data_IF_907543266762
#
_entry.id   IF_907543266762
#
_cell.length_a   1.000
_cell.length_b   1.000
_cell.length_c   1.000
_cell.angle_alpha   90.00
_cell.angle_beta   90.00
_cell.angle_gamma   90.00
#
_symmetry.space_group_name_H-M   'P 1'
#
loop_
_entity.id
_entity.type
_entity.pdbx_description
1 polymer ?
#
# COMPACT_ATOMS: atom_id res chain seq x y z
N UNK A 1 5.09 -73.25 -1.63
CA UNK A 1 4.91 -71.73 -0.76
C UNK A 1 5.81 -70.65 -0.75
N UNK A 2 5.26 -69.45 -1.72
CA UNK A 2 6.07 -68.17 -1.51
C UNK A 2 4.98 -67.56 -2.25
N UNK A 3 3.88 -66.93 -1.72
CA UNK A 3 3.37 -66.47 -2.62
C UNK A 3 3.58 -64.65 -2.43
N UNK A 4 3.58 -64.25 -3.80
CA UNK A 4 4.08 -62.70 -4.47
C UNK A 4 2.06 -62.89 -4.56
N UNK A 5 1.24 -61.08 -4.28
CA UNK A 5 0.63 -60.38 -4.63
C UNK A 5 0.95 -59.91 -5.74
N UNK A 6 -0.33 -59.81 -6.66
CA UNK A 6 -0.64 -59.30 -7.79
C UNK A 6 -0.41 -57.68 -7.74
N UNK A 7 0.05 -56.89 -8.59
CA UNK A 7 -0.35 -55.64 -8.94
C UNK A 7 -1.66 -55.21 -9.11
N UNK A 8 -2.09 -54.14 -8.47
CA UNK A 8 -3.62 -53.85 -8.91
C UNK A 8 -3.34 -52.43 -9.73
N UNK A 9 -3.61 -51.77 -10.44
CA UNK A 9 -3.80 -50.96 -11.30
C UNK A 9 -4.92 -49.65 -11.08
N UNK A 10 -4.48 -48.58 -10.32
CA UNK A 10 -5.32 -47.72 -10.68
C UNK A 10 -5.68 -47.20 -11.75
N UNK A 11 -6.19 -47.15 -12.66
CA UNK A 11 -6.90 -46.63 -13.45
C UNK A 11 -7.53 -45.86 -13.50
N UNK A 12 -7.45 -43.83 -13.89
CA UNK A 12 -7.73 -43.13 -13.70
C UNK A 12 -9.23 -43.41 -14.32
N UNK A 13 -10.33 -42.91 -13.42
CA UNK A 13 -11.81 -42.28 -14.22
C UNK A 13 -12.11 -41.05 -14.56
N UNK A 14 -11.20 -41.40 -15.98
CA UNK A 14 -11.61 -40.26 -17.26
C UNK A 14 -13.35 -40.16 -17.18
N UNK A 15 -13.63 -39.43 -16.51
CA UNK A 15 -15.28 -39.04 -16.86
C UNK A 15 -15.03 -37.67 -18.21
N UNK A 16 -15.56 -39.01 -18.88
CA UNK A 16 -15.53 -38.18 -20.96
C UNK A 16 -16.52 -37.56 -20.91
N UNK A 17 -17.04 -36.16 -20.87
CA UNK A 17 -18.24 -35.29 -20.84
C UNK A 17 -17.88 -33.70 -20.93
N UNK A 18 -16.94 -33.54 -20.24
CA UNK A 18 -16.51 -32.14 -19.78
C UNK A 18 -14.88 -31.71 -20.02
N UNK A 19 -14.42 -31.42 -21.52
CA UNK A 19 -13.26 -31.37 -21.13
C UNK A 19 -12.39 -30.07 -20.92
N UNK A 20 -12.89 -29.74 -19.48
CA UNK A 20 -12.03 -28.88 -18.66
C UNK A 20 -11.22 -29.74 -17.35
N UNK A 21 -9.72 -29.90 -17.88
CA UNK A 21 -8.71 -30.34 -16.63
C UNK A 21 -9.39 -29.16 -15.44
N UNK A 22 -9.88 -29.28 -14.31
CA UNK A 22 -9.69 -28.41 -12.85
C UNK A 22 -7.96 -28.31 -12.70
N UNK A 23 -7.26 -27.65 -12.78
CA UNK A 23 -6.59 -27.40 -11.78
C UNK A 23 -6.25 -27.76 -10.74
N UNK A 24 -5.92 -28.68 -9.63
CA UNK A 24 -5.84 -28.98 -8.37
C UNK A 24 -5.13 -27.73 -8.27
N UNK A 25 -5.46 -26.92 -8.03
CA UNK A 25 -4.45 -25.81 -7.09
C UNK A 25 -4.17 -26.53 -5.88
N UNK A 26 -2.47 -26.62 -5.64
CA UNK A 26 -1.87 -27.41 -4.67
C UNK A 26 -2.01 -26.81 -3.37
N UNK A 27 -2.61 -27.88 -2.69
CA UNK A 27 -3.24 -27.75 -1.30
C UNK A 27 -2.27 -27.06 -0.32
N UNK A 28 -2.24 -25.98 -0.80
CA UNK A 28 -1.31 -24.94 0.97
C UNK A 28 -1.87 -25.69 2.13
N UNK A 29 -0.97 -26.02 2.59
CA UNK A 29 -1.87 -26.72 3.96
C UNK A 29 -2.23 -25.51 4.86
N UNK A 30 -3.44 -25.41 5.25
CA UNK A 30 -4.73 -25.23 6.28
C UNK A 30 -3.74 -24.42 6.67
N UNK A 31 -2.73 -23.66 7.21
CA UNK A 31 -3.18 -22.91 8.82
C UNK A 31 -3.39 -23.04 9.98
N UNK A 32 -3.02 -23.91 11.24
CA UNK A 32 -3.74 -24.01 11.90
C UNK A 32 -4.77 -22.88 12.43
N UNK A 33 -5.87 -22.84 13.03
CA UNK A 33 -6.60 -21.74 13.52
C UNK A 33 -5.72 -20.65 14.23
N UNK A 34 -4.80 -21.29 15.30
CA UNK A 34 -3.83 -20.29 16.09
C UNK A 34 -3.05 -19.39 15.12
N UNK A 35 -2.24 -20.10 14.59
CA UNK A 35 -1.70 -18.92 13.52
C UNK A 35 -2.09 -18.11 12.83
N UNK A 36 -3.60 -18.80 12.06
CA UNK A 36 -4.05 -17.23 11.44
C UNK A 36 -4.16 -16.05 12.35
N UNK A 37 -5.00 -16.45 13.55
CA UNK A 37 -5.03 -15.28 14.76
C UNK A 37 -3.94 -14.64 14.92
N UNK A 38 -2.37 -15.10 15.02
CA UNK A 38 -1.41 -14.56 15.38
C UNK A 38 -0.98 -13.76 14.50
N UNK A 39 -1.20 -14.50 12.80
CA UNK A 39 -0.77 -13.73 11.84
C UNK A 39 -1.63 -12.29 11.44
N UNK A 40 -2.85 -12.41 11.77
CA UNK A 40 -3.85 -11.03 12.02
C UNK A 40 -3.12 -10.17 12.66
N UNK A 41 -3.05 -10.88 14.25
CA UNK A 41 -2.70 -9.44 15.11
C UNK A 41 -1.15 -9.05 14.87
N UNK A 42 -0.49 -9.81 14.41
CA UNK A 42 0.98 -9.45 13.87
C UNK A 42 1.35 -8.55 12.44
N UNK A 43 0.28 -8.83 11.81
CA UNK A 43 -0.35 -8.40 10.29
C UNK A 43 -0.70 -6.54 10.97
N UNK A 44 -1.84 -6.93 11.99
CA UNK A 44 -2.40 -5.21 12.42
C UNK A 44 -1.42 -4.37 13.25
N UNK A 45 -0.68 -5.16 14.18
CA UNK A 45 0.41 -4.17 14.64
C UNK A 45 1.53 -3.62 13.84
N UNK A 46 2.16 -4.75 13.16
CA UNK A 46 3.02 -4.28 12.37
C UNK A 46 2.47 -3.07 11.47
N UNK A 47 1.16 -3.21 10.60
CA UNK A 47 0.94 -2.02 9.71
C UNK A 47 0.32 -0.70 10.49
N UNK A 48 -0.10 -0.75 11.77
CA UNK A 48 -0.35 0.12 12.81
C UNK A 48 1.04 0.82 12.85
N UNK A 49 2.32 0.45 13.68
CA UNK A 49 3.34 0.91 14.33
C UNK A 49 4.04 1.57 12.65
N UNK A 50 3.87 0.52 11.87
CA UNK A 50 4.88 1.10 10.04
C UNK A 50 3.89 1.91 9.90
N UNK A 51 2.64 2.26 9.95
CA UNK A 51 2.05 3.97 8.92
C UNK A 51 2.35 4.77 10.20
N UNK A 52 2.27 4.81 11.60
CA UNK A 52 2.46 5.81 12.65
C UNK A 52 4.12 6.32 12.38
N UNK A 53 5.02 5.11 12.56
CA UNK A 53 6.53 5.69 12.48
C UNK A 53 6.78 6.31 10.87
N UNK A 54 6.38 5.63 10.32
CA UNK A 54 7.00 6.20 9.04
C UNK A 54 6.62 7.83 9.01
N UNK A 55 5.27 7.89 9.12
CA UNK A 55 4.97 9.69 9.23
C UNK A 55 5.66 10.59 9.91
N UNK A 56 5.36 9.93 11.13
CA UNK A 56 6.57 10.86 12.35
C UNK A 56 8.29 11.23 12.07
N UNK A 57 8.48 9.91 11.67
CA UNK A 57 10.23 10.07 11.55
C UNK A 57 10.17 10.87 9.94
N UNK A 58 9.07 10.77 9.07
CA UNK A 58 9.49 11.22 8.14
C UNK A 58 9.07 12.86 7.91
N UNK A 59 8.26 13.44 8.37
CA UNK A 59 8.02 14.84 9.38
C UNK A 59 9.01 15.48 9.57
N UNK A 60 9.99 14.86 10.79
CA UNK A 60 10.74 14.60 11.75
C UNK A 60 12.17 15.07 10.61
N UNK A 61 12.82 14.16 9.91
CA UNK A 61 13.50 14.47 8.73
C UNK A 61 13.17 15.30 7.65
N UNK A 62 12.02 15.58 7.61
CA UNK A 62 11.91 17.01 6.19
C UNK A 62 11.45 18.45 7.33
N UNK A 63 11.10 18.69 8.71
CA UNK A 63 11.74 19.36 9.09
C UNK A 63 12.51 19.99 10.53
N UNK A 64 13.53 18.88 10.58
CA UNK A 64 14.45 19.52 11.21
C UNK A 64 16.06 20.52 10.65
N UNK A 65 16.54 21.27 11.10
CA UNK A 65 17.19 21.91 10.87
C UNK A 65 18.77 20.91 9.96
N UNK A 66 18.97 21.43 8.81
CA UNK A 66 20.42 20.53 8.52
C UNK A 66 20.54 20.67 6.92
N UNK A 67 21.26 19.95 6.43
CA UNK A 67 21.11 19.60 4.63
C UNK A 67 20.23 18.78 4.42
N UNK A 68 18.86 19.67 3.75
CA UNK A 68 17.90 18.85 3.35
C UNK A 68 17.95 17.74 2.00
N UNK A 69 18.19 16.10 2.04
CA UNK A 69 17.87 15.68 1.50
C UNK A 69 17.30 15.75 0.18
N UNK A 70 17.33 15.12 -1.00
CA UNK A 70 16.70 15.21 -2.32
C UNK A 70 15.37 14.21 -2.04
N UNK A 71 14.72 14.50 -1.89
CA UNK A 71 13.57 13.49 -1.85
C UNK A 71 13.06 12.44 -3.18
N UNK A 72 13.28 13.02 -4.43
CA UNK A 72 13.70 11.95 -5.55
C UNK A 72 14.64 10.67 -5.63
N UNK A 73 16.08 11.12 -4.58
CA UNK A 73 16.95 10.38 -4.70
C UNK A 73 16.32 9.18 -3.13
N UNK A 74 15.82 9.43 -2.28
CA UNK A 74 15.10 8.78 -1.14
C UNK A 74 14.02 8.17 -1.75
N UNK A 75 13.62 8.02 -2.95
CA UNK A 75 11.61 7.63 -3.16
C UNK A 75 12.92 6.56 -4.23
N UNK A 76 13.88 6.95 -5.02
CA UNK A 76 14.42 5.75 -6.16
C UNK A 76 15.41 4.50 -5.01
N UNK A 77 15.73 4.90 -3.89
CA UNK A 77 16.29 3.86 -3.31
C UNK A 77 15.66 2.90 -2.67
N UNK A 78 14.28 3.76 -2.47
CA UNK A 78 13.01 2.69 -1.46
C UNK A 78 12.41 1.85 -2.54
N UNK A 79 12.49 2.22 -3.79
CA UNK A 79 11.94 1.50 -4.78
C UNK A 79 12.97 0.37 -5.43
N UNK A 80 14.31 0.73 -4.76
CA UNK A 80 15.67 -0.34 -5.16
C UNK A 80 15.27 -1.02 -4.33
N UNK A 81 14.96 -1.01 -2.48
CA UNK A 81 14.86 -2.02 -1.68
C UNK A 81 13.91 -2.52 -2.07
N UNK A 82 12.58 -2.16 -2.57
CA UNK A 82 11.60 -3.07 -2.84
C UNK A 82 11.43 -4.06 -4.09
N UNK A 83 12.40 -3.60 -4.72
CA UNK A 83 13.04 -4.67 -6.15
C UNK A 83 13.71 -5.50 -5.25
N UNK A 84 14.55 -4.99 -5.02
CA UNK A 84 15.77 -6.38 -3.83
C UNK A 84 15.15 -7.49 -3.45
N UNK A 85 13.90 -7.07 -2.65
CA UNK A 85 13.12 -7.76 -1.48
C UNK A 85 12.35 -8.77 -2.48
N UNK A 86 11.48 -8.43 -3.46
CA UNK A 86 10.54 -8.88 -4.42
C UNK A 86 11.65 -9.91 -4.94
N UNK A 87 12.97 -9.65 -5.36
CA UNK A 87 13.76 -10.41 -6.38
C UNK A 87 13.94 -11.51 -5.43
N UNK A 88 14.20 -11.91 -3.94
CA UNK A 88 14.77 -12.41 -3.13
C UNK A 88 13.37 -13.09 -2.77
N UNK A 89 12.50 -13.08 -2.56
CA UNK A 89 11.46 -13.55 -2.26
C UNK A 89 11.22 -14.51 -3.95
N UNK A 90 11.04 -13.85 -4.76
CA UNK A 90 10.79 -15.22 -6.31
C UNK A 90 12.05 -16.15 -6.17
N UNK A 91 13.57 -15.27 -5.75
CA UNK A 91 14.63 -16.66 -5.86
C UNK A 91 14.36 -17.80 -4.77
N UNK A 92 13.96 -17.38 -3.50
CA UNK A 92 13.99 -18.48 -2.38
C UNK A 92 12.25 -18.81 -2.50
N UNK A 93 11.16 -18.56 -2.77
CA UNK A 93 10.04 -19.23 -2.89
C UNK A 93 9.40 -19.61 -4.04
N UNK A 94 9.99 -18.99 -5.25
CA UNK A 94 8.87 -19.11 -6.50
C UNK A 94 10.03 -20.10 -7.82
N UNK A 95 11.56 -20.10 -7.42
CA UNK A 95 12.29 -20.82 -8.24
C UNK A 95 13.19 -21.77 -7.64
N UNK A 96 12.51 -22.12 -6.23
CA UNK A 96 13.34 -22.84 -5.65
C UNK A 96 15.24 -22.88 -5.45
N UNK A 97 15.36 -21.57 -5.22
CA UNK A 97 16.76 -21.31 -5.01
C UNK A 97 17.68 -22.34 -6.31
N UNK A 98 17.06 -21.92 -7.48
CA UNK A 98 17.63 -22.48 -8.77
C UNK A 98 17.89 -20.94 -9.49
N UNK A 99 19.09 -20.89 -10.01
CA UNK A 99 19.19 -19.88 -10.67
C UNK A 99 18.70 -19.93 -12.32
N UNK A 100 18.70 -20.93 -12.80
CA UNK A 100 18.30 -21.16 -14.20
C UNK A 100 16.83 -20.74 -14.39
N UNK A 101 16.12 -21.29 -12.95
CA UNK A 101 14.58 -21.32 -12.91
C UNK A 101 14.51 -19.80 -12.58
N UNK A 102 14.89 -19.29 -12.05
CA UNK A 102 14.88 -17.76 -11.46
C UNK A 102 14.76 -16.72 -12.97
N UNK A 103 16.19 -16.99 -13.90
CA UNK A 103 16.32 -16.01 -15.15
C UNK A 103 14.99 -16.52 -15.66
N UNK A 104 15.06 -17.87 -16.47
CA UNK A 104 14.27 -17.91 -17.35
C UNK A 104 12.66 -17.17 -16.37
N UNK A 105 12.39 -17.61 -15.41
CA UNK A 105 10.98 -17.32 -14.73
C UNK A 105 11.12 -15.39 -14.84
N UNK A 106 12.00 -14.89 -14.53
CA UNK A 106 12.46 -13.06 -15.10
C UNK A 106 12.03 -13.07 -16.64
N UNK A 107 12.76 -13.96 -17.74
CA UNK A 107 12.99 -13.52 -18.90
C UNK A 107 11.54 -13.53 -19.52
N UNK A 108 10.69 -14.43 -19.27
CA UNK A 108 9.26 -15.17 -19.66
C UNK A 108 8.30 -14.20 -19.06
N UNK A 109 8.53 -13.59 -17.64
CA UNK A 109 7.25 -12.69 -17.67
C UNK A 109 7.29 -11.39 -17.66
N UNK A 110 8.97 -10.60 -17.90
CA UNK A 110 9.50 -9.49 -17.94
C UNK A 110 9.74 -8.69 -19.41
N UNK A 111 10.30 -9.82 -20.30
CA UNK A 111 10.96 -9.53 -21.25
C UNK A 111 10.25 -9.89 -22.44
N UNK A 112 9.54 -10.91 -22.39
CA UNK A 112 8.25 -11.63 -23.09
C UNK A 112 6.79 -10.77 -22.94
N UNK A 113 6.92 -10.08 -21.94
CA UNK A 113 5.77 -9.57 -21.62
C UNK A 113 5.95 -7.90 -21.83
N UNK A 114 6.08 -7.69 -23.35
CA UNK A 114 5.96 -5.97 -22.71
C UNK A 114 5.40 -5.24 -22.70
N UNK A 115 3.81 -5.84 -23.04
CA UNK A 115 2.57 -5.25 -23.29
C UNK A 115 1.91 -5.21 -21.64
N UNK A 116 2.19 -6.42 -20.91
CA UNK A 116 1.75 -6.05 -19.80
C UNK A 116 3.04 -5.50 -18.66
N UNK A 117 4.68 -5.02 -18.78
CA UNK A 117 5.26 -4.32 -18.51
C UNK A 117 4.55 -2.78 -18.79
N UNK A 118 4.13 -2.43 -20.09
CA UNK A 118 3.54 -1.28 -20.19
C UNK A 118 2.22 -0.52 -19.60
N UNK A 119 1.30 -1.88 -19.58
CA UNK A 119 -0.07 -1.86 -18.23
C UNK A 119 0.74 -1.19 -16.83
N UNK A 120 1.71 -1.86 -16.31
CA UNK A 120 2.43 -1.94 -15.07
C UNK A 120 2.97 -0.52 -14.56
N UNK A 121 3.27 0.33 -16.10
CA UNK A 121 4.31 1.15 -16.07
C UNK A 121 3.30 2.65 -15.64
N UNK A 122 2.06 2.48 -16.24
CA UNK A 122 0.98 3.35 -15.83
C UNK A 122 1.06 3.17 -14.52
N UNK A 123 0.42 2.45 -13.28
CA UNK A 123 0.50 2.90 -11.80
C UNK A 123 2.19 3.47 -11.28
N UNK A 124 3.20 2.48 -12.07
CA UNK A 124 4.49 3.37 -11.29
C UNK A 124 4.52 4.01 -11.53
N UNK A 125 4.39 5.18 -12.56
CA UNK A 125 4.74 6.58 -12.72
C UNK A 125 4.23 7.38 -11.90
N UNK A 126 2.76 6.57 -11.18
CA UNK A 126 1.84 7.72 -10.63
C UNK A 126 2.60 7.40 -9.36
N UNK A 127 2.75 6.17 -8.75
CA UNK A 127 3.26 6.18 -7.31
C UNK A 127 4.75 6.63 -6.97
N UNK A 128 5.07 6.67 -8.40
CA UNK A 128 6.81 8.08 -8.00
C UNK A 128 6.24 9.40 -7.70
N UNK A 129 5.31 9.49 -8.53
CA UNK A 129 4.98 10.87 -8.40
C UNK A 129 4.32 11.11 -6.74
N UNK A 130 3.36 10.37 -6.79
CA UNK A 130 2.58 10.18 -5.46
C UNK A 130 3.57 10.30 -4.03
N UNK A 131 4.64 9.29 -3.80
CA UNK A 131 5.42 9.23 -3.36
C UNK A 131 6.37 10.94 -2.81
N UNK A 132 6.52 11.28 -4.02
CA UNK A 132 7.58 12.83 -4.21
C UNK A 132 6.68 13.91 -3.40
N UNK A 133 5.17 13.85 -4.02
CA UNK A 133 4.21 14.63 -3.07
C UNK A 133 3.81 14.17 -1.60
N UNK A 134 3.72 13.10 -1.15
CA UNK A 134 3.94 13.00 0.33
C UNK A 134 5.02 13.47 0.71
N UNK A 135 6.29 13.70 0.50
CA UNK A 135 7.16 14.83 0.99
C UNK A 135 7.19 16.05 1.00
N UNK A 136 6.65 16.23 -0.31
CA UNK A 136 5.99 17.85 -0.23
C UNK A 136 5.35 18.40 1.30
N UNK A 137 4.00 17.24 0.77
CA UNK A 137 3.24 17.27 1.73
C UNK A 137 3.64 17.21 3.68
N UNK A 138 4.35 16.40 3.81
CA UNK A 138 5.18 16.30 5.21
C UNK A 138 5.84 17.19 5.51
N UNK A 139 6.36 18.15 4.06
CA UNK A 139 7.45 19.59 4.31
C UNK A 139 6.43 20.58 5.09
N UNK A 140 5.24 20.86 4.57
CA UNK A 140 4.30 22.14 4.90
C UNK A 140 3.08 21.83 5.70
N UNK A 141 2.41 20.55 6.05
CA UNK A 141 1.95 20.32 6.85
C UNK A 141 2.61 19.27 8.34
N UNK A 142 2.06 19.96 9.26
CA UNK A 142 1.96 18.91 10.52
C UNK A 142 1.69 17.81 10.54
N UNK A 143 2.51 16.56 11.31
CA UNK A 143 2.34 15.00 10.80
C UNK A 143 0.55 14.94 11.00
N UNK A 144 0.27 15.27 12.24
CA UNK A 144 -1.29 14.84 12.43
C UNK A 144 -1.86 15.32 11.90
N UNK A 145 -2.28 16.75 10.99
CA UNK A 145 -3.06 16.96 10.27
C UNK A 145 -2.89 16.38 9.07
N UNK A 146 -1.29 15.84 8.95
CA UNK A 146 -1.08 15.26 7.13
C UNK A 146 -1.86 13.60 7.40
N UNK A 147 -1.45 13.11 8.95
CA UNK A 147 -1.98 11.72 8.98
C UNK A 147 -3.83 11.69 8.95
N UNK A 148 -4.70 12.32 8.81
CA UNK A 148 -5.71 12.64 9.32
C UNK A 148 -6.30 12.97 7.67
N UNK A 149 -5.75 13.35 7.24
CA UNK A 149 -6.02 14.52 6.01
C UNK A 149 -5.52 13.25 5.32
N UNK A 150 -4.51 12.42 4.77
CA UNK A 150 -4.39 11.02 4.11
C UNK A 150 -5.26 10.31 3.79
N UNK A 151 -5.92 10.00 4.76
CA UNK A 151 -7.13 8.98 4.98
C UNK A 151 -8.30 9.68 3.82
N UNK A 152 -8.17 10.89 2.97
CA UNK A 152 -9.14 11.14 1.64
C UNK A 152 -8.94 9.92 0.47
N UNK A 153 -7.49 9.71 0.35
CA UNK A 153 -7.76 8.28 0.10
C UNK A 153 -8.54 7.17 -0.15
N UNK A 154 -9.23 6.84 0.65
CA UNK A 154 -9.83 6.17 1.17
C UNK A 154 -11.48 6.31 0.13
N UNK A 155 -11.90 8.16 0.16
CA UNK A 155 -12.38 8.04 -0.80
C UNK A 155 -12.18 8.18 -2.32
N UNK A 156 -10.95 8.72 -2.46
CA UNK A 156 -10.38 8.45 -4.06
C UNK A 156 -10.38 6.78 -4.67
N UNK A 157 -9.93 6.35 -3.66
CA UNK A 157 -9.69 4.54 -4.11
C UNK A 157 -11.23 4.32 -4.13
N UNK A 158 -12.45 4.59 -3.23
CA UNK A 158 -13.85 4.21 -3.61
C UNK A 158 -14.40 4.74 -4.64
N UNK A 159 -14.46 5.64 -5.51
CA UNK A 159 -14.61 6.13 -6.30
C UNK A 159 -14.16 5.61 -7.12
N UNK A 160 -12.58 5.33 -7.64
CA UNK A 160 -12.12 4.88 -8.57
C UNK A 160 -12.16 3.34 -8.79
N UNK A 161 -12.73 2.55 -7.57
CA UNK A 161 -13.05 1.05 -7.74
C UNK A 161 -14.32 1.41 -7.90
N UNK A 162 -15.80 2.02 -8.38
CA UNK A 162 -17.02 2.07 -8.37
C UNK A 162 -16.79 2.25 -10.15
N UNK A 163 -15.51 3.04 -10.73
CA UNK A 163 -15.61 3.21 -11.91
C UNK A 163 -15.23 2.62 -12.72
N UNK A 164 -13.82 2.03 -12.26
CA UNK A 164 -13.10 1.00 -12.80
C UNK A 164 -12.92 -0.17 -13.01
N UNK A 165 -13.10 -0.41 -12.08
CA UNK A 165 -13.75 -1.90 -11.41
C UNK A 165 -15.56 -2.42 -11.19
N UNK A 166 -15.97 -1.44 -11.61
CA UNK A 166 -17.54 -1.59 -11.62
C UNK A 166 -18.25 -2.27 -10.04
N UNK A 167 -17.25 -2.01 -8.73
CA UNK A 167 -18.11 -2.24 -7.68
C UNK A 167 -19.00 -1.74 -7.41
N UNK A 168 -20.12 -2.39 -6.14
CA UNK A 168 -21.08 -1.88 -6.10
C UNK A 168 -20.36 -1.74 -4.37
N UNK A 169 -21.02 -0.28 -3.82
CA UNK A 169 -20.86 0.09 -2.21
C UNK A 169 -22.53 0.02 -2.01
N UNK A 170 -22.39 -0.27 -0.45
CA UNK A 170 -23.50 0.01 0.51
C UNK A 170 -23.81 1.29 0.54
N UNK A 171 -25.26 1.46 1.25
CA UNK A 171 -25.48 2.83 1.27
C UNK A 171 -24.70 3.66 2.63
N UNK A 172 -24.42 2.76 3.40
CA UNK A 172 -23.43 2.66 4.67
C UNK A 172 -22.09 2.84 4.59
N UNK A 173 -21.15 2.91 3.22
CA UNK A 173 -20.42 3.04 2.39
C UNK A 173 -20.22 4.33 2.40
N UNK A 174 -21.48 4.90 1.29
CA UNK A 174 -21.28 6.03 0.99
C UNK A 174 -21.55 7.14 1.95
N UNK A 175 -22.37 6.87 3.10
CA UNK A 175 -22.67 8.00 4.06
C UNK A 175 -21.34 8.15 4.70
N UNK A 176 -20.18 6.92 4.94
CA UNK A 176 -18.82 6.75 5.51
C UNK A 176 -17.92 7.67 4.82
N UNK A 177 -18.19 7.03 3.46
CA UNK A 177 -17.76 8.70 2.87
C UNK A 177 -17.37 9.58 2.98
N UNK A 178 -19.22 10.70 2.57
CA UNK A 178 -19.53 11.88 3.18
C UNK A 178 -18.82 12.07 4.88
N UNK A 179 -18.93 11.77 5.66
CA UNK A 179 -18.69 11.59 6.96
C UNK A 179 -16.71 11.42 7.08
N UNK A 180 -16.26 11.10 6.36
CA UNK A 180 -14.82 11.27 5.95
C UNK A 180 -14.33 12.50 5.61
N UNK A 181 -15.01 13.15 4.71
CA UNK A 181 -15.01 14.60 3.97
C UNK A 181 -15.16 15.33 4.95
N UNK A 182 -16.48 15.10 5.56
CA UNK A 182 -16.77 16.46 6.53
C UNK A 182 -15.35 16.44 7.95
N UNK A 183 -14.74 15.02 8.11
CA UNK A 183 -13.74 15.16 8.87
C UNK A 183 -12.83 15.63 8.95
N UNK A 184 -12.40 15.23 7.72
CA UNK A 184 -11.14 15.61 7.10
C UNK A 184 -11.46 17.46 6.99
N UNK A 185 -12.34 18.01 6.59
CA UNK A 185 -12.53 19.62 6.34
C UNK A 185 -12.60 20.03 7.54
N UNK A 186 -13.17 19.63 8.44
CA UNK A 186 -12.70 19.95 10.07
C UNK A 186 -11.49 20.19 10.41
N UNK A 187 -10.54 19.12 10.09
CA UNK A 187 -9.29 19.22 10.31
C UNK A 187 -9.14 20.32 9.89
N UNK A 188 -9.09 20.48 8.42
CA UNK A 188 -7.98 21.62 7.87
C UNK A 188 -8.81 23.08 8.16
N UNK A 189 -10.17 23.36 8.40
CA UNK A 189 -10.38 24.19 8.69
C UNK A 189 -10.21 25.20 10.45
N UNK A 190 -9.20 23.98 10.68
CA UNK A 190 -8.56 24.80 12.07
C UNK A 190 -7.66 26.25 11.81
N UNK A 191 -8.05 27.34 12.88
CA UNK A 191 -7.30 28.39 12.45
C UNK A 191 -5.82 28.13 13.22
N UNK A 192 -4.78 28.62 12.61
CA UNK A 192 -3.44 28.01 12.52
C UNK A 192 -3.00 29.61 13.64
N UNK A 193 -3.05 29.13 14.98
CA UNK A 193 -3.30 29.77 16.28
C UNK A 193 -1.22 29.76 16.60
N UNK A 194 -0.55 29.44 15.70
CA UNK A 194 0.61 29.67 15.92
C UNK A 194 1.22 31.15 15.95
N UNK A 195 1.68 31.56 17.24
CA UNK A 195 2.66 32.88 17.23
C UNK A 195 3.60 32.50 16.58
N UNK A 196 3.78 33.32 15.46
CA UNK A 196 4.78 33.28 14.38
C UNK A 196 5.93 33.91 15.84
N UNK A 197 6.66 32.94 15.94
CA UNK A 197 7.84 33.03 16.25
C UNK A 197 8.69 33.58 14.82
N UNK A 198 9.48 34.32 14.96
CA UNK A 198 10.30 34.81 13.80
C UNK A 198 11.61 33.99 14.41
N UNK A 199 11.68 32.99 14.14
CA UNK A 199 12.91 32.44 14.14
C UNK A 199 13.38 31.91 12.78
N UNK A 200 14.65 32.45 12.43
CA UNK A 200 15.40 32.68 11.42
C UNK A 200 15.62 31.43 10.72
N UNK A 201 15.15 30.66 10.17
CA UNK A 201 15.86 28.94 9.35
C UNK A 201 14.91 28.73 8.18
N UNK A 202 15.46 28.63 7.22
CA UNK A 202 14.65 29.52 5.88
C UNK A 202 13.92 28.22 5.05
N UNK A 203 13.14 27.47 5.86
CA UNK A 203 11.75 26.67 5.55
C UNK A 203 10.96 26.99 5.36
N UNK A 204 10.20 27.78 4.32
CA UNK A 204 8.77 28.57 4.24
C UNK A 204 7.91 27.57 3.93
N UNK A 205 7.00 27.71 5.22
CA UNK A 205 6.21 26.23 4.94
C UNK A 205 5.20 27.02 4.48
N UNK A 206 4.59 26.29 3.66
CA UNK A 206 3.17 27.15 3.02
C UNK A 206 1.89 25.56 2.82
N UNK A 207 1.04 25.88 4.12
CA UNK A 207 0.04 24.81 4.34
C UNK A 207 -0.75 25.08 3.25
N UNK A 208 -0.88 25.95 2.07
CA UNK A 208 -1.80 25.44 0.83
C UNK A 208 -0.91 24.88 -0.19
N UNK A 209 0.19 24.78 -0.41
CA UNK A 209 1.26 24.05 -0.97
C UNK A 209 1.38 22.53 -0.19
N UNK A 210 1.29 21.98 0.91
CA UNK A 210 0.87 21.25 2.06
C UNK A 210 -0.36 20.18 1.20
N UNK A 211 -1.44 21.03 1.45
CA UNK A 211 -2.78 20.62 1.64
C UNK A 211 -2.81 20.59 -0.37
N UNK A 212 -2.27 20.78 -1.27
CA UNK A 212 -2.70 20.62 -2.66
C UNK A 212 -1.90 19.14 -2.84
N UNK A 213 -0.79 19.05 -2.10
CA UNK A 213 0.04 18.19 -2.33
C UNK A 213 -0.20 17.01 -2.07
N UNK A 214 -1.09 16.77 -0.55
CA UNK A 214 -1.82 15.46 0.17
C UNK A 214 -3.10 15.25 -0.43
N UNK A 215 -4.13 16.29 -1.47
CA UNK A 215 -4.85 16.05 -2.51
C UNK A 215 -4.71 15.47 -3.25
N UNK A 216 -3.62 15.77 -4.38
CA UNK A 216 -2.94 15.21 -5.35
C UNK A 216 -2.41 13.99 -5.13
N UNK A 217 -1.93 13.81 -4.29
CA UNK A 217 -1.35 12.61 -3.56
C UNK A 217 -2.84 11.46 -3.61
N UNK A 218 -3.34 11.99 -2.57
CA UNK A 218 -4.85 10.90 -2.19
C UNK A 218 -5.35 10.46 -3.95
N UNK A 219 -6.03 11.69 -4.46
CA UNK A 219 -6.12 10.84 -6.12
C UNK A 219 -5.36 10.40 -6.64
N UNK A 220 -3.82 10.30 -6.71
CA UNK A 220 -3.10 9.59 -7.04
C UNK A 220 -3.01 7.85 -6.75
N UNK A 221 -3.17 8.05 -5.17
CA UNK A 221 -3.36 6.60 -4.57
C UNK A 221 -4.59 5.83 -4.85
N UNK A 222 -5.51 6.76 -5.21
CA UNK A 222 -6.69 5.83 -5.13
C UNK A 222 -6.66 5.34 -6.89
N UNK A 223 -6.28 5.58 -7.80
CA UNK A 223 -5.90 6.03 -9.31
C UNK A 223 -5.12 4.43 -9.44
N UNK A 224 -3.70 4.76 -8.53
CA UNK A 224 -3.01 3.66 -9.11
C UNK A 224 -3.41 2.47 -8.37
N UNK A 225 -3.85 2.70 -6.68
CA UNK A 225 -4.21 1.13 -6.16
C UNK A 225 -5.07 0.74 -6.76
N UNK A 226 -6.21 1.50 -7.55
CA UNK A 226 -7.38 0.56 -8.18
C UNK A 226 -6.89 -0.19 -9.88
N UNK A 227 -5.93 0.52 -10.02
CA UNK A 227 -5.69 -0.08 -11.51
C UNK A 227 -4.96 -1.06 -11.15
N UNK A 228 -3.85 -0.85 -10.29
CA UNK A 228 -3.10 -2.87 -10.11
C UNK A 228 -3.73 -3.44 -9.11
N UNK A 229 -4.79 -2.95 -8.67
CA UNK A 229 -5.73 -3.99 -8.29
C UNK A 229 -6.40 -4.64 -9.63
N UNK A 230 -6.89 -3.98 -10.79
CA UNK A 230 -7.14 -4.35 -12.06
C UNK A 230 -6.48 -5.42 -12.59
N UNK A 231 -5.23 -4.85 -12.68
CA UNK A 231 -4.33 -5.63 -13.35
C UNK A 231 -3.88 -7.13 -12.53
N UNK A 232 -3.61 -6.93 -11.42
CA UNK A 232 -3.34 -8.27 -10.36
C UNK A 232 -4.62 -8.98 -10.58
N UNK A 233 -5.83 -8.69 -10.61
CA UNK A 233 -6.87 -9.61 -10.67
C UNK A 233 -7.44 -10.03 -12.02
N UNK A 234 -6.98 -9.39 -13.01
CA UNK A 234 -6.89 -9.29 -14.20
C UNK A 234 -5.92 -10.43 -15.45
N UNK A 235 -4.76 -10.70 -14.36
CA UNK A 235 -3.84 -12.09 -14.56
C UNK A 235 -3.11 -12.82 -13.89
N UNK A 236 -2.92 -13.92 -14.43
CA UNK A 236 -2.01 -14.62 -13.40
C UNK A 236 -0.89 -14.98 -12.54
N UNK A 237 -0.38 -13.51 -12.89
CA UNK A 237 1.11 -13.49 -12.34
C UNK A 237 1.22 -12.99 -10.83
N UNK A 238 2.46 -14.43 -10.44
CA UNK A 238 2.46 -13.45 -8.79
C UNK A 238 2.39 -12.43 -8.18
N UNK A 239 2.36 -12.11 -7.03
CA UNK A 239 2.32 -10.77 -6.48
C UNK A 239 3.65 -9.80 -6.65
N UNK A 240 4.69 -10.87 -6.66
CA UNK A 240 5.94 -10.61 -6.45
C UNK A 240 6.74 -10.27 -7.79
N UNK A 241 5.94 -11.19 -8.70
CA UNK A 241 6.72 -10.75 -9.82
C UNK A 241 6.25 -9.41 -10.57
N UNK A 242 4.92 -8.92 -10.19
CA UNK A 242 3.81 -7.86 -10.37
C UNK A 242 5.14 -6.41 -9.53
N UNK A 243 5.39 -6.71 -8.65
CA UNK A 243 5.73 -5.96 -7.74
C UNK A 243 7.16 -5.62 -8.45
N UNK A 244 7.93 -6.59 -8.79
CA UNK A 244 9.67 -6.61 -9.50
C UNK A 244 9.52 -5.54 -11.01
N UNK A 245 8.23 -5.79 -11.79
CA UNK A 245 8.02 -5.00 -12.87
C UNK A 245 7.80 -3.47 -12.41
N UNK A 246 6.73 -3.45 -11.30
CA UNK A 246 6.55 -1.88 -10.91
C UNK A 246 7.40 -1.52 -10.28
N UNK A 247 8.69 -2.21 -9.76
CA UNK A 247 9.67 -1.34 -9.13
C UNK A 247 11.41 -1.22 -10.54
N UNK A 248 11.41 -2.11 -10.83
CA UNK A 248 12.30 -1.67 -11.68
C UNK A 248 11.64 -0.65 -12.56
N UNK A 249 10.51 -0.37 -13.56
CA UNK A 249 10.19 1.04 -13.91
C UNK A 249 10.20 2.01 -12.92
N UNK A 250 9.87 1.98 -11.98
CA UNK A 250 9.71 2.81 -10.84
C UNK A 250 11.11 3.21 -9.92
N UNK A 251 12.35 2.13 -10.76
CA UNK A 251 13.51 3.04 -10.54
C UNK A 251 13.73 4.38 -11.90
N UNK A 252 13.71 3.25 -12.96
CA UNK A 252 13.76 3.92 -13.98
C UNK A 252 13.27 5.55 -14.18
N UNK A 253 11.70 5.65 -13.79
CA UNK A 253 11.19 6.39 -13.76
C UNK A 253 11.68 7.96 -12.70
N UNK A 254 11.95 7.17 -11.78
CA UNK A 254 12.22 8.15 -10.68
C UNK A 254 13.83 8.50 -10.69
N UNK A 255 14.66 7.65 -11.25
CA UNK A 255 15.75 8.65 -11.69
C UNK A 255 15.71 9.33 -12.80
N UNK A 256 14.64 9.17 -14.18
CA UNK A 256 14.29 10.52 -14.74
C UNK A 256 13.74 11.64 -13.78
N UNK A 257 12.95 10.99 -12.90
CA UNK A 257 12.24 12.22 -12.61
C UNK A 257 13.29 13.16 -11.05
N UNK A 258 14.15 12.59 -10.71
CA UNK A 258 15.61 13.17 -9.88
C UNK A 258 16.00 14.05 -11.20
N UNK A 259 16.65 13.66 -12.26
CA UNK A 259 17.18 14.38 -13.18
C UNK A 259 17.15 15.35 -13.63
N UNK A 260 15.49 15.73 -13.85
CA UNK A 260 14.52 16.40 -14.13
C UNK A 260 14.37 17.37 -13.06
N UNK A 261 14.33 16.82 -12.21
CA UNK A 261 13.88 17.94 -10.71
C UNK A 261 15.04 18.49 -9.94
N UNK A 262 15.93 17.90 -9.92
CA UNK A 262 16.91 18.05 -8.64
C UNK A 262 18.48 17.80 -9.47
N UNK A 263 18.50 17.88 -10.95
CA UNK A 263 19.95 17.58 -11.65
C UNK A 263 20.87 18.43 -11.26
N UNK A 264 20.56 19.84 -11.52
CA UNK A 264 21.69 20.74 -10.78
C UNK A 264 21.92 19.77 -9.60
N UNK A 265 21.43 20.21 -8.32
CA UNK A 265 21.62 19.69 -7.13
C UNK A 265 22.59 18.50 -7.00
N UNK A 266 22.31 17.30 -7.96
CA UNK A 266 22.97 16.09 -7.88
C UNK A 266 24.37 16.08 -8.32
N UNK A 267 24.70 17.03 -9.31
CA UNK A 267 26.14 17.08 -10.18
C UNK A 267 26.68 17.99 -9.32
N UNK A 268 25.68 19.09 -8.23
CA UNK A 268 26.89 19.77 -7.29
C UNK A 268 27.14 19.30 -6.26
N UNK A 269 26.29 18.60 -5.35
CA UNK A 269 26.36 17.75 -4.20
C UNK A 269 26.24 16.33 -3.68
N UNK A 270 25.67 15.68 -5.07
CA UNK A 270 25.83 14.02 -5.13
C UNK A 270 24.78 13.54 -4.63
N UNK A 271 24.47 12.33 -4.75
CA UNK A 271 23.35 11.36 -4.80
C UNK A 271 22.79 11.60 -3.28
N UNK A 272 23.73 11.38 -2.31
CA UNK A 272 23.59 10.60 -0.82
C UNK A 272 23.53 12.17 -0.19
N UNK A 273 23.33 13.54 -0.79
CA UNK A 273 23.40 14.67 0.09
C UNK A 273 22.54 14.97 1.42
N UNK A 274 22.49 14.92 2.35
CA UNK A 274 21.93 15.40 3.05
C UNK A 274 21.36 13.42 4.06
N UNK A 275 21.96 12.48 3.75
CA UNK A 275 21.55 11.60 4.28
C UNK A 275 22.58 11.38 5.68
N UNK A 276 21.20 10.87 6.58
CA UNK A 276 21.74 10.27 7.59
C UNK A 276 21.00 8.75 8.36
N UNK A 277 21.50 8.37 9.49
CA UNK A 277 20.91 7.40 9.86
C UNK A 277 19.03 7.52 9.69
N UNK A 278 18.50 8.70 9.80
CA UNK A 278 17.02 8.47 10.08
C UNK A 278 16.70 8.69 8.62
N UNK A 279 17.36 8.96 7.55
CA UNK A 279 16.73 9.18 6.36
C UNK A 279 16.99 7.51 5.40
N UNK A 280 17.58 6.88 6.06
CA UNK A 280 17.76 5.50 5.96
C UNK A 280 16.54 4.41 6.95
N UNK A 281 16.22 5.02 7.75
CA UNK A 281 15.33 4.47 8.52
C UNK A 281 14.26 5.12 7.84
N UNK A 282 13.57 6.01 7.36
CA UNK A 282 12.35 6.63 6.50
C UNK A 282 12.56 5.54 4.84
N UNK A 283 13.90 5.20 4.23
CA UNK A 283 13.12 5.06 3.32
C UNK A 283 13.34 2.88 3.68
N UNK A 284 14.02 2.40 4.57
CA UNK A 284 13.15 1.23 4.94
C UNK A 284 11.76 0.78 5.47
N UNK A 285 11.66 1.74 6.60
CA UNK A 285 9.93 1.72 6.49
C UNK A 285 9.40 1.97 5.50
N UNK A 286 9.38 3.02 4.55
CA UNK A 286 8.75 2.97 3.53
C UNK A 286 8.52 2.17 2.74
N UNK A 287 9.78 1.48 2.31
CA UNK A 287 9.76 -0.20 1.42
C UNK A 287 9.03 -0.72 1.99
N UNK A 288 9.30 -0.98 3.49
CA UNK A 288 8.88 -2.16 4.11
C UNK A 288 6.76 -2.51 4.17
N UNK A 289 6.58 -0.87 4.04
CA UNK A 289 5.26 -0.57 4.60
C UNK A 289 4.46 -0.69 2.69
N UNK A 290 5.56 -0.59 1.81
CA UNK A 290 4.86 -0.82 0.33
C UNK A 290 4.63 -2.42 0.08
N UNK A 291 5.68 -3.20 0.57
CA UNK A 291 5.17 -4.68 0.70
C UNK A 291 4.08 -5.41 1.66
N UNK A 292 4.41 -4.64 2.70
CA UNK A 292 3.41 -4.95 3.81
C UNK A 292 1.72 -5.25 3.19
N UNK A 293 1.58 -3.67 2.60
CA UNK A 293 0.36 -3.39 1.79
C UNK A 293 0.12 -4.71 1.16
N UNK A 294 0.65 -5.56 0.41
CA UNK A 294 0.38 -6.74 -0.43
C UNK A 294 0.41 -7.73 0.22
N UNK A 295 1.09 -7.92 1.53
CA UNK A 295 0.62 -8.83 2.18
C UNK A 295 -0.57 -8.83 3.10
N UNK A 296 -0.70 -7.59 3.55
CA UNK A 296 -2.11 -7.28 4.40
C UNK A 296 -3.30 -7.35 3.50
N UNK A 297 -3.45 -7.09 2.14
CA UNK A 297 -4.48 -7.49 0.98
C UNK A 297 -4.86 -8.49 0.69
N UNK A 298 -3.90 -9.58 0.88
CA UNK A 298 -3.28 -11.33 0.93
C UNK A 298 -3.85 -11.85 2.01
N UNK A 299 -3.88 -11.88 3.43
CA UNK A 299 -3.98 -12.15 4.83
C UNK A 299 -4.85 -11.52 5.63
N UNK A 300 -5.18 -10.17 5.51
CA UNK A 300 -5.84 -9.64 6.52
C UNK A 300 -7.16 -8.90 6.34
N UNK A 301 -8.29 -9.24 6.75
CA UNK A 301 -9.52 -8.54 6.73
C UNK A 301 -9.57 -6.66 6.45
N UNK A 302 -10.53 -6.19 5.82
CA UNK A 302 -10.67 -5.28 5.64
C UNK A 302 -11.03 -3.96 6.75
N UNK A 303 -11.56 -5.21 7.59
CA UNK A 303 -11.78 -4.43 9.06
C UNK A 303 -10.90 -4.16 9.95
N UNK A 304 -9.76 -5.20 9.98
CA UNK A 304 -8.82 -5.11 10.81
C UNK A 304 -7.46 -4.30 10.05
N UNK A 305 -7.32 -3.97 8.55
CA UNK A 305 -6.56 -2.79 8.05
C UNK A 305 -7.97 -0.85 8.66
N UNK A 306 -8.75 -1.65 8.85
CA UNK A 306 -9.65 -0.23 9.24
C UNK A 306 -8.72 -0.01 10.65
N UNK A 307 -9.10 -0.40 11.16
CA UNK A 307 -8.57 -1.04 12.90
C UNK A 307 -7.33 -0.12 12.88
N UNK A 308 -6.29 -0.95 11.97
CA UNK A 308 -4.83 -0.56 12.42
C UNK A 308 -4.86 0.73 12.02
N UNK A 309 -5.37 1.71 10.80
CA UNK A 309 -5.31 2.74 10.19
C UNK A 309 -5.90 3.88 11.40
N UNK A 310 -7.05 3.38 11.94
CA UNK A 310 -7.15 4.72 13.16
C UNK A 310 -6.92 4.35 14.35
N UNK A 311 -6.20 3.43 14.81
CA UNK A 311 -4.95 2.98 15.66
C UNK A 311 -3.87 3.94 15.60
N UNK A 312 -3.40 4.21 14.20
CA UNK A 312 -2.07 5.12 13.78
C UNK A 312 -2.18 6.42 13.56
N UNK A 313 -3.66 6.70 13.61
CA UNK A 313 -4.52 8.18 13.41
C UNK A 313 -3.74 8.51 14.97
N UNK A 314 -4.80 8.02 16.28
CA UNK A 314 -4.10 7.99 17.65
C UNK A 314 -2.84 8.30 17.77
N UNK A 315 -1.79 7.22 17.05
CA UNK A 315 -0.82 7.00 17.96
C UNK A 315 0.06 8.11 17.39
N UNK A 316 0.24 8.79 15.72
CA UNK A 316 0.37 9.93 15.59
C UNK A 316 0.03 10.59 15.72
N UNK A 317 -0.99 10.52 16.32
CA UNK A 317 -1.67 12.48 17.02
C UNK A 317 -0.89 12.78 18.81
N UNK A 318 -0.71 11.26 19.15
CA UNK A 318 -0.24 11.51 20.47
C UNK A 318 1.30 11.76 20.66
N UNK A 319 1.98 11.00 19.78
CA UNK A 319 3.34 11.52 19.59
C UNK A 319 3.04 12.91 19.06
N UNK A 320 2.88 13.01 18.12
CA UNK A 320 2.95 14.52 17.98
C UNK A 320 2.39 15.84 18.77
N UNK A 321 2.09 15.48 19.80
CA UNK A 321 1.99 16.14 21.05
C UNK A 321 2.98 16.27 21.73
N UNK A 322 3.33 14.99 21.99
CA UNK A 322 5.15 14.84 23.15
C UNK A 322 6.22 15.14 21.81
N UNK A 323 6.15 15.06 20.80
CA UNK A 323 7.47 15.32 19.82
C UNK A 323 7.33 16.25 19.02
N UNK A 324 6.42 17.17 18.86
CA UNK A 324 6.30 18.14 17.85
C UNK A 324 5.58 19.15 18.56
N UNK A 325 5.47 19.47 20.05
CA UNK A 325 4.40 20.35 20.62
C UNK A 325 3.22 20.62 20.17
N UNK A 326 2.52 19.87 19.43
CA UNK A 326 1.23 19.89 18.70
C UNK A 326 -0.01 20.12 19.53
N UNK A 327 -0.60 21.22 19.29
CA UNK A 327 -1.45 21.82 20.42
C UNK A 327 -2.97 21.24 19.93
N UNK A 328 -3.59 20.22 20.23
CA UNK A 328 -4.65 19.62 19.81
C UNK A 328 -5.93 20.55 20.34
N UNK A 329 -6.52 20.87 19.25
CA UNK A 329 -7.73 22.00 19.26
C UNK A 329 -8.76 20.83 19.26
N UNK A 330 -10.02 21.54 19.88
CA UNK A 330 -11.70 20.69 19.39
C UNK A 330 -11.77 20.27 18.47
N UNK A 331 -11.65 21.17 17.55
CA UNK A 331 -11.98 21.19 16.13
C UNK A 331 -11.46 20.09 15.56
N UNK A 332 -10.14 20.15 15.59
CA UNK A 332 -9.16 18.52 15.58
C UNK A 332 -9.41 17.19 15.88
N UNK A 333 -10.24 17.53 17.37
CA UNK A 333 -10.64 16.18 17.94
C UNK A 333 -12.06 15.44 17.28
N UNK A 334 -12.58 16.64 17.41
CA UNK A 334 -13.75 16.22 16.30
C UNK A 334 -13.95 15.27 15.16
N UNK A 335 -12.80 16.41 14.48
CA UNK A 335 -12.28 15.98 12.48
C UNK A 335 -12.04 14.43 12.84
N UNK A 336 -11.21 14.10 13.56
CA UNK A 336 -10.32 13.06 13.52
C UNK A 336 -11.04 12.01 14.08
N UNK A 337 -11.76 12.54 15.56
CA UNK A 337 -13.24 11.21 15.61
C UNK A 337 -14.45 10.75 14.62
N UNK A 338 -14.43 11.83 13.47
CA UNK A 338 -15.41 11.53 12.65
C UNK A 338 -14.46 10.35 11.55
N UNK A 339 -13.22 11.09 11.24
CA UNK A 339 -12.20 10.30 10.50
C UNK A 339 -12.28 8.49 10.61
N UNK A 340 -11.80 8.60 12.49
CA UNK A 340 -11.71 7.20 12.50
C UNK A 340 -13.29 6.91 12.43
N UNK A 341 -14.42 7.24 12.52
CA UNK A 341 -15.44 6.51 12.79
C UNK A 341 -15.87 5.88 11.46
N UNK A 342 -15.64 6.94 10.63
CA UNK A 342 -15.42 6.62 8.91
C UNK A 342 -14.89 5.31 8.62
N UNK A 343 -13.58 5.60 8.57
CA UNK A 343 -13.17 4.11 8.38
C UNK A 343 -13.07 3.46 9.34
N UNK A 344 -14.20 2.81 9.79
CA UNK A 344 -14.27 1.45 10.50
C UNK A 344 -15.38 0.78 9.74
N UNK A 345 -17.01 2.16 10.05
CA UNK A 345 -17.51 2.28 8.96
C UNK A 345 -17.62 1.33 7.57
N UNK A 346 -16.60 2.02 7.03
CA UNK A 346 -16.25 1.64 5.85
C UNK A 346 -15.80 0.44 5.57
N UNK A 347 -14.76 0.16 6.22
CA UNK A 347 -13.59 -1.27 6.39
C UNK A 347 -14.98 -2.37 7.24
N UNK A 348 -16.20 -2.20 7.71
CA UNK A 348 -17.46 -2.81 8.23
C UNK A 348 -17.97 -3.19 7.08
N UNK A 349 -18.70 -2.62 6.53
CA UNK A 349 -19.67 -2.65 5.24
C UNK A 349 -19.56 -2.60 4.36
N UNK A 350 -18.03 -3.55 3.71
CA UNK A 350 -17.92 -4.12 2.69
C UNK A 350 -18.84 -5.51 1.88
N UNK A 351 -19.37 -4.96 0.91
CA UNK A 351 -20.88 -5.78 0.49
C UNK A 351 -19.88 -7.41 -0.03
N UNK A 352 -20.25 -8.78 0.74
CA UNK A 352 -20.04 -9.42 0.59
C UNK A 352 -20.61 -10.38 -0.67
N UNK A 353 -20.06 -9.79 -1.77
CA UNK A 353 -20.56 -10.44 -3.19
C UNK A 353 -19.94 -11.35 -3.75
N UNK A 354 -18.90 -11.87 -2.65
CA UNK A 354 -18.30 -13.43 -2.70
C UNK A 354 -18.77 -14.29 -2.26
N UNK A 355 -19.56 -14.27 -1.16
CA UNK A 355 -20.30 -15.34 -0.09
C UNK A 355 -21.78 -15.75 -0.65
N UNK A 356 -22.27 -14.82 -2.07
CA UNK A 356 -23.58 -15.34 -2.72
C UNK A 356 -23.30 -16.72 -3.76
N UNK A 357 -21.95 -16.17 -4.45
CA UNK A 357 -21.87 -17.04 -5.61
C UNK A 357 -21.32 -18.65 -5.01
N UNK A 358 -20.81 -18.46 -4.21
CA UNK A 358 -20.16 -20.53 -3.57
C UNK A 358 -22.08 -20.44 -2.63
N UNK A 359 -22.48 -20.37 -1.86
CA UNK A 359 -23.48 -20.56 -1.06
C UNK A 359 -25.01 -20.83 -2.18
N UNK A 360 -25.07 -20.48 -3.43
CA UNK A 360 -25.77 -20.70 -4.56
C UNK A 360 -25.42 -21.68 -5.36
N UNK A 361 -24.20 -22.10 -5.56
CA UNK A 361 -23.82 -23.07 -6.02
C UNK A 361 -23.91 -24.36 -5.29
N UNK A 362 -23.68 -24.19 -3.92
CA UNK A 362 -23.76 -26.07 -3.17
C UNK A 362 -25.06 -25.84 -2.82
N UNK A 363 -25.97 -24.61 -2.80
CA UNK A 363 -27.37 -25.39 -2.64
C UNK A 363 -28.20 -25.92 -3.80
N UNK A 364 -27.14 -25.61 -5.08
CA UNK A 364 -28.29 -26.09 -6.53
C UNK A 364 -27.17 -27.56 -6.70
N UNK A 365 -26.41 -27.92 -6.13
CA UNK A 365 -25.45 -29.10 -6.06
C UNK A 365 -26.20 -30.09 -4.81
N UNK A 366 -26.72 -29.69 -3.82
CA UNK A 366 -27.51 -30.38 -2.52
C UNK A 366 -28.96 -30.64 -3.15
N UNK A 367 -29.68 -29.77 -3.78
CA UNK A 367 -30.91 -30.17 -4.07
C UNK A 367 -31.18 -31.19 -5.10
N UNK A 368 -29.81 -31.74 -5.77
CA UNK A 368 -30.13 -32.79 -6.86
C UNK A 368 -29.58 -34.09 -6.55
N UNK A 369 -29.21 -34.42 -5.37
CA UNK A 369 -29.32 -35.87 -5.04
C UNK A 369 -30.30 -36.31 -4.65
#
# INVERSE_FOLDING_TARGET
MQDKPLESDHSGLVDVRNGTRIFDSATEPALPFTSLRMLKLVSLVLLTLQNAVLILVMHHVRTREGPMFMATSAVIVSELFKLLTALAVIFYCEADRNIKKFIWHLQENIVNQPMDCLKVSVPSLIYIMQNNLLYVALTNLDAATFQVTYQLKILTTALFSVIMLNKHLSKEQWASLVVLFTGVALVQLQPDNKPHKATSSEVEHNPLVGLAAVLISCLMSGFAGVYFEKILKGTKQSIWLRNVQLSVLGVVIGAITMLVKDGEKLWAKGFFYGYDYLVFIVILLNSFGGLLVAVVVKYADNILKGFATSAAIIVSCVASIYIFDFQLSLQFTTGALLVIVSVYIYSKFVPALLNKAEVITDKKSVQKI
#
